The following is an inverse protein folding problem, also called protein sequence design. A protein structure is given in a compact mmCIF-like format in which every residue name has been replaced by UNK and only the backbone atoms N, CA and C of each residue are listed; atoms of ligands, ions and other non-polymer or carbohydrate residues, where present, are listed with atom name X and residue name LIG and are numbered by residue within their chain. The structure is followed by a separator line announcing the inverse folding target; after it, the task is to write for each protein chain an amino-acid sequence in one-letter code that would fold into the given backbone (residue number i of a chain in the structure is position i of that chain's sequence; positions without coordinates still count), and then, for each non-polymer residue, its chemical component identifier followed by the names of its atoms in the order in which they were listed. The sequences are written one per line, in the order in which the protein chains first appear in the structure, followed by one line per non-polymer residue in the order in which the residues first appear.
data_IF_665979112170
#
_entry.id   IF_665979112170
#
_cell.length_a   1.000
_cell.length_b   1.000
_cell.length_c   1.000
_cell.angle_alpha   90.00
_cell.angle_beta   90.00
_cell.angle_gamma   90.00
#
_symmetry.space_group_name_H-M   'P 1'
#
loop_
_entity.id
_entity.type
_entity.pdbx_description
1 polymer ?
#
# COMPACT_ATOMS: atom_id res chain seq x y z
N UNK A 1 -21.74 13.01 -8.69
CA UNK A 1 -21.02 11.48 -8.35
C UNK A 1 -21.83 11.15 -6.83
N UNK A 2 -23.13 12.10 -6.89
CA UNK A 2 -24.15 11.70 -5.83
C UNK A 2 -25.21 10.85 -5.90
N UNK A 3 -24.65 9.64 -6.88
CA UNK A 3 -26.09 9.21 -7.73
C UNK A 3 -25.38 7.47 -7.11
N UNK A 4 -24.13 7.45 -6.49
CA UNK A 4 -23.62 5.80 -6.11
C UNK A 4 -23.66 6.13 -4.76
N UNK A 5 -23.75 4.98 -4.34
CA UNK A 5 -23.99 4.11 -2.56
C UNK A 5 -22.28 4.77 -2.17
N UNK A 6 -22.34 4.85 -0.81
CA UNK A 6 -20.46 5.36 -0.72
C UNK A 6 -19.44 4.04 -0.76
N UNK A 7 -20.40 2.82 -0.69
CA UNK A 7 -19.38 1.64 -1.46
C UNK A 7 -19.18 1.48 -2.92
N UNK A 8 -20.08 1.73 -3.80
CA UNK A 8 -19.57 1.75 -5.28
C UNK A 8 -18.62 3.04 -5.39
N UNK A 9 -18.55 4.28 -4.44
CA UNK A 9 -17.80 5.26 -4.44
C UNK A 9 -16.51 5.02 -3.85
N UNK A 10 -16.43 4.16 -2.84
CA UNK A 10 -15.41 3.50 -2.08
C UNK A 10 -14.60 2.21 -3.04
N UNK A 11 -15.32 1.81 -4.10
CA UNK A 11 -14.45 0.71 -4.89
C UNK A 11 -14.02 1.22 -6.14
N UNK A 12 -14.60 2.52 -6.23
CA UNK A 12 -14.24 3.42 -7.80
C UNK A 12 -12.93 3.99 -7.26
N UNK A 13 -13.10 4.31 -5.75
CA UNK A 13 -11.48 5.35 -5.38
C UNK A 13 -10.31 4.11 -5.22
N UNK A 14 -10.98 2.73 -5.01
CA UNK A 14 -9.95 2.09 -5.17
C UNK A 14 -8.98 1.43 -6.05
N UNK A 15 -10.43 1.35 -7.25
CA UNK A 15 -9.55 0.81 -8.72
C UNK A 15 -8.68 2.53 -9.64
N UNK A 16 -8.89 3.48 -8.60
CA UNK A 16 -8.73 4.73 -9.03
C UNK A 16 -7.15 4.64 -8.74
N UNK A 17 -6.60 3.99 -7.14
CA UNK A 17 -5.31 4.03 -6.08
C UNK A 17 -4.44 2.82 -7.01
N UNK A 18 -5.29 1.98 -7.14
CA UNK A 18 -4.46 0.55 -7.94
C UNK A 18 -4.31 0.80 -9.45
N UNK A 19 -4.95 1.79 -10.30
CA UNK A 19 -4.69 2.57 -11.46
C UNK A 19 -3.06 3.28 -11.45
N UNK A 20 -3.28 3.89 -10.54
CA UNK A 20 -1.93 4.78 -10.03
C UNK A 20 -0.59 3.90 -9.21
N UNK A 21 -1.40 3.08 -8.59
CA UNK A 21 -0.01 1.73 -8.39
C UNK A 21 0.71 0.96 -9.50
N UNK A 22 -0.33 0.50 -10.28
CA UNK A 22 -0.03 -0.52 -11.61
C UNK A 22 0.59 0.87 -12.84
N UNK A 23 0.37 1.83 -13.16
CA UNK A 23 1.18 2.66 -13.54
C UNK A 23 2.38 2.96 -12.91
N UNK A 24 2.62 3.33 -11.79
CA UNK A 24 4.05 3.10 -11.18
C UNK A 24 4.74 1.77 -11.32
N UNK A 25 3.91 0.50 -11.13
CA UNK A 25 4.43 -0.83 -10.98
C UNK A 25 5.51 -1.35 -12.51
N UNK A 26 4.81 -0.21 -13.81
CA UNK A 26 5.04 -1.16 -15.19
C UNK A 26 6.15 0.22 -15.57
N UNK A 27 6.04 1.45 -14.70
CA UNK A 27 7.55 2.26 -15.35
C UNK A 27 9.16 1.31 -14.73
N UNK A 28 8.99 0.15 -14.64
CA UNK A 28 9.92 -0.90 -14.22
C UNK A 28 10.39 -0.91 -15.77
N UNK A 29 9.46 -1.46 -16.49
CA UNK A 29 9.32 -1.65 -17.77
C UNK A 29 11.04 -1.06 -19.22
N UNK A 30 10.40 0.48 -18.49
CA UNK A 30 11.34 1.76 -18.80
C UNK A 30 12.16 2.05 -18.29
N UNK A 31 12.29 1.80 -17.15
CA UNK A 31 13.53 2.59 -16.34
C UNK A 31 13.83 0.72 -15.64
N UNK A 32 14.54 0.61 -16.26
CA UNK A 32 14.99 -1.10 -15.24
C UNK A 32 15.68 -0.58 -14.20
N UNK A 33 16.62 -0.02 -13.39
CA UNK A 33 17.63 0.20 -13.20
C UNK A 33 17.27 1.73 -12.36
N UNK A 34 16.54 2.03 -11.66
CA UNK A 34 16.54 3.60 -10.86
C UNK A 34 17.68 3.65 -10.31
N UNK A 35 17.92 4.72 -9.58
CA UNK A 35 19.25 4.68 -8.29
C UNK A 35 19.09 4.45 -7.00
N UNK A 36 19.57 3.93 -6.20
CA UNK A 36 19.03 3.45 -4.90
C UNK A 36 18.41 5.15 -4.22
N UNK A 37 19.54 6.19 -4.30
CA UNK A 37 19.34 7.32 -4.13
C UNK A 37 17.41 7.70 -4.41
N UNK A 38 17.33 7.65 -5.54
CA UNK A 38 15.80 7.97 -6.16
C UNK A 38 15.09 7.17 -5.59
N UNK A 39 15.43 5.82 -5.25
CA UNK A 39 14.51 4.77 -4.68
C UNK A 39 14.31 5.21 -2.88
N UNK A 40 14.86 5.29 -2.53
CA UNK A 40 14.91 6.20 -0.93
C UNK A 40 14.56 7.53 -1.03
N UNK A 41 14.31 8.27 -1.54
CA UNK A 41 13.78 9.58 -2.00
C UNK A 41 12.35 9.41 -2.34
N UNK A 42 12.10 8.69 -3.07
CA UNK A 42 10.56 8.64 -3.40
C UNK A 42 9.97 7.50 -2.65
N UNK A 43 10.30 6.85 -1.78
CA UNK A 43 9.76 6.10 -0.51
C UNK A 43 9.92 7.17 0.68
N UNK A 44 10.40 7.68 0.81
CA UNK A 44 10.65 9.17 1.99
C UNK A 44 9.68 9.85 1.84
N UNK A 45 9.23 10.33 0.09
CA UNK A 45 7.98 11.17 -0.47
C UNK A 45 6.55 10.43 0.02
N UNK A 46 6.84 9.10 -0.15
CA UNK A 46 5.54 8.22 0.16
C UNK A 46 4.73 7.83 1.63
N UNK A 47 6.18 7.76 2.38
CA UNK A 47 5.94 8.04 3.56
C UNK A 47 5.43 9.39 4.02
N UNK A 48 6.04 10.34 3.45
CA UNK A 48 5.20 11.95 4.21
C UNK A 48 3.98 12.10 3.70
N UNK A 49 3.74 11.97 2.50
CA UNK A 49 2.48 11.84 2.12
C UNK A 49 1.79 10.85 3.14
N UNK A 50 1.63 9.75 3.16
CA UNK A 50 0.89 8.85 4.15
C UNK A 50 0.75 9.62 5.64
N UNK A 51 1.77 10.08 6.21
CA UNK A 51 1.63 10.24 7.51
C UNK A 51 0.98 11.72 7.48
N UNK A 52 0.68 12.77 6.14
CA UNK A 52 0.24 13.89 6.34
C UNK A 52 -1.35 13.71 6.32
N UNK A 53 -1.27 12.75 5.12
CA UNK A 53 -2.98 12.20 4.63
C UNK A 53 -3.51 11.38 6.44
N UNK A 54 -2.71 10.86 6.97
CA UNK A 54 -3.46 9.69 7.92
C UNK A 54 -3.55 11.47 9.30
N UNK A 55 -2.97 12.40 9.56
CA UNK A 55 -3.08 13.49 10.17
C UNK A 55 -4.55 14.54 9.63
N UNK A 56 -4.45 14.69 8.37
CA UNK A 56 -5.21 15.97 7.66
C UNK A 56 -6.48 15.21 7.25
N UNK A 57 -6.50 14.05 7.11
CA UNK A 57 -7.96 13.41 6.05
C UNK A 57 -8.14 12.29 6.55
N UNK A 58 -8.00 11.70 7.79
CA UNK A 58 -8.46 10.71 8.50
C UNK A 58 -8.52 11.01 10.37
N UNK A 59 -7.60 10.93 11.00
CA UNK A 59 -7.54 11.48 12.68
C UNK A 59 -8.37 12.80 12.92
N UNK A 60 -7.71 14.23 11.94
CA UNK A 60 -8.44 15.66 12.64
C UNK A 60 -10.64 15.21 11.80
N UNK A 61 -10.56 14.42 10.44
CA UNK A 61 -11.84 14.67 10.55
C UNK A 61 -12.88 13.44 11.55
N UNK A 62 -11.84 12.66 11.61
CA UNK A 62 -12.01 11.16 12.66
C UNK A 62 -12.77 11.92 14.16
N UNK A 63 -11.70 12.80 14.28
CA UNK A 63 -12.05 13.43 15.76
C UNK A 63 -13.19 14.26 15.60
N UNK A 64 -13.56 15.34 14.82
CA UNK A 64 -14.30 15.74 14.48
C UNK A 64 -15.89 15.31 14.36
N UNK A 65 -15.73 13.94 13.85
CA UNK A 65 -16.87 13.17 13.35
C UNK A 65 -17.78 12.45 14.97
N UNK A 66 -16.47 11.70 15.78
CA UNK A 66 -16.79 10.49 16.74
C UNK A 66 -15.82 11.16 17.94
N UNK A 67 -15.24 12.29 18.36
CA UNK A 67 -14.89 12.97 18.97
C UNK A 67 -13.14 11.75 19.78
N UNK A 68 -12.47 12.32 20.03
CA UNK A 68 -10.82 11.53 20.28
C UNK A 68 -10.47 10.36 21.23
N UNK A 69 -11.80 10.11 22.00
CA UNK A 69 -11.86 8.84 21.89
C UNK A 69 -12.43 7.52 21.85
N UNK A 70 -12.81 7.62 20.33
CA UNK A 70 -12.73 6.70 19.52
C UNK A 70 -11.91 6.83 18.49
N UNK A 71 -11.27 7.49 18.00
CA UNK A 71 -10.31 7.82 17.22
C UNK A 71 -8.62 7.17 17.70
N UNK A 72 -8.75 7.25 19.44
CA UNK A 72 -7.36 6.83 19.67
C UNK A 72 -7.86 5.60 20.09
N UNK A 73 -8.45 4.53 20.33
CA UNK A 73 -9.31 3.35 20.24
C UNK A 73 -8.82 2.78 18.62
N UNK A 74 -9.61 3.38 17.35
CA UNK A 74 -9.45 3.29 16.53
C UNK A 74 -8.03 2.62 15.94
N UNK A 75 -7.07 3.72 16.10
CA UNK A 75 -5.83 3.94 15.91
C UNK A 75 -4.66 2.82 17.04
N UNK A 76 -5.09 2.64 17.97
CA UNK A 76 -4.48 1.26 18.68
C UNK A 76 -5.07 -0.09 18.40
N UNK A 77 -6.46 0.28 18.17
CA UNK A 77 -6.91 -1.43 17.57
C UNK A 77 -6.39 -1.70 15.86
N UNK A 78 -6.03 -0.72 14.99
CA UNK A 78 -5.63 -0.35 13.24
C UNK A 78 -4.12 -1.26 13.56
N UNK A 79 -3.59 -0.17 14.81
CA UNK A 79 -1.58 -0.41 14.82
C UNK A 79 -1.19 -1.82 15.76
N UNK A 80 -2.38 -2.58 16.38
CA UNK A 80 -2.37 -3.57 17.35
C UNK A 80 -2.87 -4.78 15.91
N UNK A 81 -3.95 -4.51 14.78
CA UNK A 81 -4.03 -5.26 13.76
C UNK A 81 -2.53 -5.40 13.25
N UNK A 82 -2.27 -4.54 12.59
CA UNK A 82 -1.42 -4.71 11.23
C UNK A 82 0.14 -4.93 12.31
N UNK A 83 0.60 -5.02 13.38
CA UNK A 83 1.38 -5.45 14.27
C UNK A 83 1.55 -6.98 14.45
N UNK A 84 0.20 -7.58 14.86
CA UNK A 84 0.03 -8.84 14.80
C UNK A 84 -0.46 -9.70 13.27
N UNK A 85 -0.80 -8.43 12.32
CA UNK A 85 -0.56 -9.30 11.00
C UNK A 85 0.93 -9.64 10.60
N UNK A 86 1.56 -8.68 10.81
CA UNK A 86 3.44 -8.82 11.06
C UNK A 86 3.61 -9.98 11.45
N UNK A 87 3.65 -10.29 12.73
CA UNK A 87 3.72 -11.55 13.67
C UNK A 87 3.29 -12.20 12.60
N UNK A 88 1.85 -12.70 12.46
CA UNK A 88 1.44 -13.64 12.16
C UNK A 88 1.99 -14.17 10.69
N UNK A 89 2.55 -12.83 9.83
CA UNK A 89 2.80 -13.15 8.55
C UNK A 89 4.71 -14.08 8.62
N UNK A 90 4.99 -15.15 8.13
CA UNK A 90 5.74 -16.57 8.71
C UNK A 90 7.21 -15.04 8.06
N UNK A 91 7.60 -13.98 8.87
CA UNK A 91 8.76 -13.73 8.46
C UNK A 91 10.51 -14.53 8.71
N UNK A 92 10.76 -14.90 7.42
CA UNK A 92 12.06 -15.63 7.46
C UNK A 92 13.20 -15.43 8.07
N UNK A 93 12.89 -15.82 9.59
CA UNK A 93 13.67 -16.04 10.22
C UNK A 93 14.79 -17.27 9.93
N UNK A 94 15.96 -17.11 9.18
CA UNK A 94 17.48 -17.74 8.51
C UNK A 94 17.53 -19.13 8.89
N UNK A 95 16.57 -20.15 9.53
CA UNK A 95 16.83 -21.31 10.38
C UNK A 95 15.92 -22.36 10.01
N UNK A 96 16.10 -23.12 9.25
CA UNK A 96 15.82 -24.62 9.11
C UNK A 96 15.60 -25.23 7.78
N UNK A 97 16.23 -26.22 7.75
CA UNK A 97 16.02 -27.48 6.87
C UNK A 97 16.84 -27.19 5.52
N UNK A 98 17.34 -28.65 4.90
CA UNK A 98 18.00 -28.59 3.57
C UNK A 98 16.44 -28.58 2.47
N UNK A 99 16.40 -27.41 2.15
CA UNK A 99 15.53 -26.76 0.91
C UNK A 99 16.34 -26.95 -0.24
N UNK A 100 16.03 -27.24 -1.28
CA UNK A 100 16.34 -27.42 -2.10
C UNK A 100 16.39 -25.84 -3.63
N UNK A 101 17.28 -25.51 -4.47
CA UNK A 101 16.60 -23.57 -4.39
C UNK A 101 15.53 -23.04 -5.26
N UNK A 102 15.11 -24.35 -5.38
CA UNK A 102 13.70 -23.99 -6.47
C UNK A 102 12.38 -23.48 -4.98
N UNK A 103 12.38 -24.17 -3.89
CA UNK A 103 11.45 -24.12 -2.44
C UNK A 103 12.23 -22.94 -1.93
N UNK A 104 13.08 -22.38 -1.75
CA UNK A 104 13.46 -21.18 -1.02
C UNK A 104 13.14 -20.10 -1.73
N UNK A 105 12.58 -19.82 -3.21
CA UNK A 105 12.61 -18.86 -3.96
C UNK A 105 11.05 -18.57 -4.53
N UNK A 106 10.44 -20.22 -4.49
CA UNK A 106 9.23 -19.17 -4.35
C UNK A 106 8.32 -19.17 -2.70
N UNK A 107 9.05 -19.65 -1.61
CA UNK A 107 8.76 -18.78 -0.05
C UNK A 107 9.14 -17.12 -0.23
N UNK A 108 10.09 -16.89 -1.02
CA UNK A 108 10.63 -15.67 -0.62
C UNK A 108 9.48 -15.09 -1.34
N UNK A 109 9.09 -15.48 -2.58
CA UNK A 109 7.89 -14.56 -3.30
C UNK A 109 6.72 -14.22 -2.72
N UNK A 110 6.26 -15.63 -2.21
CA UNK A 110 4.69 -15.39 -1.33
C UNK A 110 4.95 -14.64 -0.10
N UNK A 111 6.20 -14.95 0.62
CA UNK A 111 6.82 -13.75 1.63
C UNK A 111 6.21 -12.22 1.44
N UNK A 112 7.12 -11.81 0.21
CA UNK A 112 7.52 -10.86 -0.34
C UNK A 112 5.56 -9.88 -0.76
N UNK A 113 4.88 -10.74 -1.18
CA UNK A 113 3.45 -10.88 -1.85
C UNK A 113 2.36 -10.54 -0.44
N UNK A 114 3.01 -10.97 0.34
CA UNK A 114 2.08 -11.32 1.77
C UNK A 114 2.60 -9.62 1.94
N UNK A 115 3.58 -8.83 2.60
CA UNK A 115 4.46 -8.06 3.12
C UNK A 115 3.49 -7.21 2.37
N UNK A 116 3.59 -6.96 1.07
CA UNK A 116 3.02 -5.91 0.57
C UNK A 116 1.73 -5.86 0.22
N UNK A 117 0.57 -7.05 0.62
CA UNK A 117 -0.70 -7.03 0.84
C UNK A 117 -0.92 -6.51 2.24
N UNK A 118 -0.57 -6.77 2.94
CA UNK A 118 -0.73 -6.22 4.29
C UNK A 118 -0.53 -4.33 4.57
N UNK A 119 0.62 -4.14 3.52
CA UNK A 119 0.95 -2.97 3.91
C UNK A 119 0.21 -1.67 2.90
N UNK A 120 -0.83 -2.42 1.86
CA UNK A 120 -1.57 -1.47 0.85
C UNK A 120 -3.10 -1.93 1.45
N UNK A 121 -3.40 -2.37 2.37
CA UNK A 121 -4.54 -3.14 3.23
C UNK A 121 -4.93 -1.36 3.32
N UNK A 122 -4.43 -0.86 4.21
CA UNK A 122 -4.61 0.41 4.94
C UNK A 122 -4.85 1.42 4.20
N UNK A 123 -3.88 1.61 2.73
CA UNK A 123 -4.82 2.52 1.86
C UNK A 123 -5.97 1.95 1.14
N UNK A 124 -6.53 1.28 0.93
CA UNK A 124 -7.76 0.67 0.36
C UNK A 124 -8.76 0.99 1.57
N UNK A 125 -8.69 0.40 2.39
CA UNK A 125 -9.39 1.08 3.99
C UNK A 125 -9.51 2.46 4.07
N UNK A 126 -8.78 2.86 3.91
CA UNK A 126 -8.06 4.82 4.04
C UNK A 126 -9.38 5.72 3.34
N UNK A 127 -9.33 5.11 1.73
CA UNK A 127 -9.70 5.45 0.67
C UNK A 127 -11.44 4.99 1.10
N UNK A 128 -11.85 3.35 1.32
CA UNK A 128 -13.23 3.53 1.80
C UNK A 128 -13.77 4.03 2.60
N UNK A 129 -13.37 3.77 3.79
CA UNK A 129 -13.83 5.08 4.85
C UNK A 129 -14.01 6.46 4.50
N UNK A 130 -12.97 6.82 3.83
CA UNK A 130 -13.05 8.25 3.67
C UNK A 130 -14.31 8.80 2.46
N UNK A 131 -14.48 7.79 1.57
CA UNK A 131 -16.20 7.89 0.63
C UNK A 131 -17.26 7.56 1.72
N UNK A 132 -16.79 6.69 3.02
CA UNK A 132 -18.12 6.51 3.40
C UNK A 132 -18.65 7.65 4.67
N UNK A 133 -17.20 8.25 4.69
CA UNK A 133 -17.86 9.50 5.84
C UNK A 133 -18.91 10.82 5.37
N UNK A 134 -18.84 10.38 3.45
CA UNK A 134 -19.81 11.53 2.87
C UNK A 134 -19.35 12.91 2.86
N UNK A 135 -18.35 13.64 3.46
CA UNK A 135 -17.55 14.20 2.54
C UNK A 135 -16.62 14.34 1.11
N UNK A 136 -17.26 14.43 0.01
CA UNK A 136 -16.79 13.67 -0.74
C UNK A 136 -15.19 14.70 -1.13
N UNK A 137 -15.10 15.81 -1.11
CA UNK A 137 -13.66 17.09 -0.80
C UNK A 137 -12.77 15.81 -0.36
N UNK A 138 -12.92 15.65 0.83
CA UNK A 138 -12.03 15.07 1.61
C UNK A 138 -11.43 13.97 0.83
N UNK A 139 -12.56 13.14 0.57
CA UNK A 139 -12.38 11.74 0.62
C UNK A 139 -11.26 11.64 -1.33
N UNK A 140 -11.83 12.78 -1.85
CA UNK A 140 -10.88 12.70 -3.20
C UNK A 140 -10.10 13.57 -3.13
N UNK A 141 -9.39 14.19 -1.88
CA UNK A 141 -8.10 14.56 -1.65
C UNK A 141 -7.04 13.19 -1.06
N UNK A 142 -7.99 12.18 -0.37
CA UNK A 142 -6.67 11.17 0.29
C UNK A 142 -6.93 10.50 -0.82
N UNK A 143 -8.06 10.41 -2.01
CA UNK A 143 -7.48 9.39 -2.96
C UNK A 143 -6.50 9.83 -3.67
N UNK A 144 -6.35 10.94 -4.00
CA UNK A 144 -5.36 11.42 -5.11
C UNK A 144 -3.96 11.50 -3.97
N UNK A 145 -4.29 11.86 -2.84
CA UNK A 145 -2.73 11.74 -2.47
C UNK A 145 -2.11 10.20 -2.23
N UNK A 146 -3.47 9.03 -1.71
CA UNK A 146 -2.68 7.94 -1.91
C UNK A 146 -2.01 7.60 -3.37
N UNK A 147 -2.95 8.00 -4.36
CA UNK A 147 -2.81 7.43 -5.99
C UNK A 147 -1.50 8.41 -6.13
N UNK A 148 -1.16 9.54 -5.60
CA UNK A 148 0.00 10.16 -6.46
C UNK A 148 1.25 9.04 -5.55
N UNK A 149 1.12 8.91 -4.23
CA UNK A 149 2.84 8.04 -3.83
C UNK A 149 2.55 6.66 -4.16
N UNK A 150 1.63 6.32 -4.62
CA UNK A 150 1.59 4.43 -5.30
C UNK A 150 2.83 4.88 -6.35
N UNK A 151 2.60 5.71 -7.44
CA UNK A 151 3.65 5.87 -8.51
C UNK A 151 5.15 5.40 -8.12
N UNK A 152 5.59 6.16 -7.26
CA UNK A 152 6.45 5.86 -6.72
C UNK A 152 6.79 4.67 -6.08
N UNK A 153 6.04 4.35 -4.65
CA UNK A 153 6.06 2.82 -4.44
C UNK A 153 5.83 2.02 -4.89
N UNK A 154 5.15 1.69 -5.90
CA UNK A 154 4.64 0.66 -7.37
C UNK A 154 5.75 0.71 -7.75
N UNK A 155 6.73 1.60 -8.71
CA UNK A 155 8.13 1.28 -9.09
C UNK A 155 9.04 0.38 -8.07
N UNK A 156 9.08 0.78 -6.90
CA UNK A 156 10.22 0.56 -5.81
C UNK A 156 9.58 -1.04 -5.67
N UNK A 157 8.54 -1.73 -5.23
CA UNK A 157 8.25 -2.75 -5.23
C UNK A 157 7.98 -3.49 -6.99
N UNK A 158 8.18 -2.91 -7.66
CA UNK A 158 9.00 -3.73 -8.74
C UNK A 158 10.09 -3.89 -9.03
N UNK A 159 10.74 -3.39 -8.57
CA UNK A 159 12.31 -2.81 -8.29
C UNK A 159 12.75 -3.88 -7.41
N UNK A 160 12.18 -4.17 -6.43
CA UNK A 160 12.03 -5.25 -5.27
C UNK A 160 12.14 -6.55 -6.06
N UNK A 161 10.83 -6.74 -5.99
CA UNK A 161 10.39 -7.92 -7.11
C UNK A 161 11.63 -8.69 -8.07
N UNK A 162 12.33 -8.09 -8.58
CA UNK A 162 13.28 -8.45 -9.66
C UNK A 162 14.34 -8.97 -8.62
N UNK A 163 15.11 -7.96 -7.82
CA UNK A 163 15.94 -8.08 -7.08
C UNK A 163 15.34 -9.10 -5.84
N UNK A 164 14.24 -10.15 -5.09
CA UNK A 164 13.67 -11.05 -4.91
C UNK A 164 13.38 -12.21 -5.69
N UNK A 165 14.10 -11.85 -7.13
CA UNK A 165 14.65 -12.87 -7.93
C UNK A 165 13.53 -13.59 -8.89
N UNK A 166 11.88 -12.17 -8.74
CA UNK A 166 10.84 -12.64 -9.85
C UNK A 166 11.28 -12.50 -11.18
N UNK A 167 11.99 -13.07 -11.96
CA UNK A 167 12.23 -13.30 -12.97
C UNK A 167 12.11 -12.49 -14.26
N UNK A 168 11.10 -12.11 -15.37
CA UNK A 168 11.17 -11.38 -16.42
C UNK A 168 10.74 -10.11 -15.71
N UNK A 169 10.64 -8.94 -16.20
CA UNK A 169 10.29 -7.57 -15.86
C UNK A 169 8.44 -7.56 -15.88
N UNK A 170 8.02 -8.24 -16.34
CA UNK A 170 6.80 -8.48 -16.77
C UNK A 170 6.11 -8.81 -15.72
N UNK A 171 6.56 -10.27 -14.94
CA UNK A 171 6.11 -10.62 -14.00
C UNK A 171 6.16 -9.78 -12.73
N UNK A 172 7.79 -9.23 -12.68
CA UNK A 172 7.70 -8.22 -11.87
C UNK A 172 6.76 -6.96 -11.69
N UNK A 173 6.36 -6.31 -12.59
CA UNK A 173 5.41 -5.27 -13.21
C UNK A 173 3.80 -5.91 -12.24
N UNK A 174 3.18 -7.18 -13.20
CA UNK A 174 2.34 -7.80 -12.84
C UNK A 174 2.21 -7.94 -10.74
N UNK A 175 3.20 -7.98 -9.99
CA UNK A 175 3.33 -8.70 -8.66
C UNK A 175 3.12 -7.13 -8.50
N UNK A 176 3.29 -6.43 -8.56
CA UNK A 176 3.76 -5.05 -8.34
C UNK A 176 2.06 -4.54 -8.36
N UNK A 177 1.11 -4.88 -8.86
CA UNK A 177 -0.03 -3.93 -9.22
C UNK A 177 -0.81 -5.05 -7.86
N UNK A 178 -1.53 -3.68 -7.03
CA UNK A 178 -1.94 -4.30 -5.64
C UNK A 178 -3.51 -3.14 -5.87
#
# INVERSE_FOLDING_TARGET
MAKYSPAVQGLIGGLVITAFNTVGALLVLIWRRPSERFLDTALGFAAGVMLTASFTSLILPGIAAGGIWPVLAGLALGALALDLADHLVPHLHLISGREGHATKRIKAVWLFILAITLHNMPEGLAVGVGWGWGNHKDALELMLAIGIQNLPEGLAVAVSALSAGMGAYFYASVVGIR
#
